data_IF_857065395675
#
_entry.id   IF_857065395675
#
_cell.length_a   1.000
_cell.length_b   1.000
_cell.length_c   1.000
_cell.angle_alpha   90.00
_cell.angle_beta   90.00
_cell.angle_gamma   90.00
#
_symmetry.space_group_name_H-M   'P 1'
#
loop_
_entity.id
_entity.type
_entity.pdbx_description
1 polymer ?
#
# COMPACT_ATOMS: atom_id res chain seq x y z
N UNK A 1 13.11 5.78 -19.53
CA UNK A 1 13.41 4.74 -18.78
C UNK A 1 12.42 5.76 -17.27
N UNK A 2 11.64 5.28 -17.44
CA UNK A 2 11.17 5.60 -16.14
C UNK A 2 11.20 4.96 -14.76
N UNK A 3 12.34 6.25 -13.97
CA UNK A 3 13.00 5.67 -12.50
C UNK A 3 12.15 5.72 -11.43
N UNK A 4 10.77 5.43 -11.59
CA UNK A 4 9.90 5.37 -10.64
C UNK A 4 10.67 4.38 -8.92
N UNK A 5 10.48 5.24 -8.34
CA UNK A 5 10.99 4.42 -7.32
C UNK A 5 9.83 3.58 -6.72
N UNK A 6 10.41 1.95 -6.64
CA UNK A 6 10.01 0.85 -6.54
C UNK A 6 9.81 0.81 -4.70
N UNK A 7 8.98 0.41 -4.09
CA UNK A 7 8.59 0.24 -2.68
C UNK A 7 8.26 -1.18 -2.34
N UNK A 8 8.56 -1.97 -1.42
CA UNK A 8 8.69 -3.70 -1.55
C UNK A 8 8.19 -3.17 -0.21
N UNK A 9 7.46 -4.14 0.22
CA UNK A 9 6.66 -4.24 1.76
C UNK A 9 6.13 -6.08 1.93
N UNK A 10 6.31 -6.40 3.07
CA UNK A 10 5.28 -8.29 3.48
C UNK A 10 4.19 -7.62 4.06
N UNK A 11 3.41 -8.21 3.08
CA UNK A 11 1.83 -7.64 3.09
C UNK A 11 0.93 -9.12 3.30
N UNK A 12 0.06 -8.77 4.41
CA UNK A 12 -1.14 -10.40 4.60
C UNK A 12 -2.07 -10.18 3.82
N UNK A 13 -2.43 -10.83 2.76
CA UNK A 13 -3.61 -10.99 1.57
C UNK A 13 -5.09 -10.73 2.97
N UNK A 14 -5.99 -9.70 2.68
CA UNK A 14 -7.25 -9.99 3.39
C UNK A 14 -8.03 -11.43 3.13
N UNK A 15 -7.76 -12.30 2.17
CA UNK A 15 -8.29 -13.44 2.20
C UNK A 15 -7.70 -14.90 2.36
N UNK A 16 -6.57 -14.45 3.17
CA UNK A 16 -5.43 -15.49 3.13
C UNK A 16 -4.45 -14.87 4.74
N UNK A 17 -5.12 -14.84 5.51
CA UNK A 17 -4.80 -14.18 7.02
C UNK A 17 -3.01 -14.47 7.53
N UNK A 18 -2.91 -16.26 7.45
CA UNK A 18 -1.93 -16.56 7.91
C UNK A 18 -0.92 -16.38 6.55
N UNK A 19 -0.97 -15.93 5.18
CA UNK A 19 0.21 -15.98 4.13
C UNK A 19 0.55 -15.11 3.87
N UNK A 20 1.62 -14.12 4.93
CA UNK A 20 2.28 -12.89 4.34
C UNK A 20 2.99 -13.11 2.98
N UNK A 21 3.22 -12.46 2.27
CA UNK A 21 3.72 -12.05 0.75
C UNK A 21 4.64 -11.18 0.98
N UNK A 22 5.69 -10.82 0.12
CA UNK A 22 6.15 -9.77 -0.67
C UNK A 22 5.50 -9.26 -1.77
N UNK A 23 5.09 -7.72 -1.95
CA UNK A 23 4.45 -7.11 -2.80
C UNK A 23 5.48 -5.86 -2.72
N UNK A 24 5.53 -5.76 -4.23
CA UNK A 24 6.50 -4.37 -4.82
C UNK A 24 5.25 -3.61 -5.80
N UNK A 25 5.37 -2.45 -5.29
CA UNK A 25 4.25 -1.06 -6.00
C UNK A 25 5.33 0.24 -5.82
N UNK A 26 5.11 0.83 -6.92
CA UNK A 26 5.70 2.36 -7.92
C UNK A 26 4.73 3.25 -8.11
N UNK A 27 5.24 4.47 -8.50
CA UNK A 27 4.67 5.51 -8.93
C UNK A 27 2.89 5.87 -8.41
N UNK A 28 4.12 6.09 -6.65
CA UNK A 28 3.11 6.47 -5.55
C UNK A 28 2.92 8.09 -5.25
N UNK A 29 1.57 8.05 -5.40
CA UNK A 29 0.91 9.52 -5.10
C UNK A 29 0.20 9.85 -4.12
N UNK A 30 0.28 10.31 -3.37
CA UNK A 30 -1.00 11.14 -2.68
C UNK A 30 -2.29 11.38 -3.32
N UNK A 31 -3.42 10.83 -3.14
CA UNK A 31 -4.77 11.05 -3.64
C UNK A 31 -6.21 11.32 -2.79
N UNK A 32 -6.20 11.23 -1.70
CA UNK A 32 -6.67 12.18 -0.53
C UNK A 32 -6.40 12.38 0.79
N UNK A 33 -6.77 13.09 1.62
CA UNK A 33 -6.32 12.94 2.89
C UNK A 33 -7.64 13.66 3.70
N UNK A 34 -7.39 13.22 5.72
CA UNK A 34 -8.77 13.30 5.83
C UNK A 34 -8.46 12.54 7.58
N UNK A 35 -9.44 12.85 8.79
CA UNK A 35 -9.15 13.48 9.31
C UNK A 35 -8.64 11.20 9.80
N UNK A 36 -8.83 10.40 9.31
CA UNK A 36 -8.55 9.17 9.47
C UNK A 36 -6.66 9.12 9.06
N UNK A 37 -6.65 9.56 8.21
CA UNK A 37 -5.30 9.39 7.70
C UNK A 37 -4.63 9.93 5.88
N UNK A 38 -4.42 9.31 5.03
CA UNK A 38 -3.53 9.29 3.88
C UNK A 38 -4.05 8.69 2.68
N UNK A 39 -4.51 8.27 1.48
CA UNK A 39 -4.57 7.60 0.75
C UNK A 39 -3.78 8.19 -0.38
N UNK A 40 -3.21 7.00 -0.57
CA UNK A 40 -2.37 7.04 -2.01
C UNK A 40 -2.81 5.70 -2.85
N UNK A 41 -2.63 6.79 -4.32
CA UNK A 41 -2.89 5.45 -5.66
C UNK A 41 -1.05 5.15 -5.63
N UNK A 42 -0.84 3.57 -6.07
CA UNK A 42 0.12 3.15 -6.64
C UNK A 42 0.15 2.29 -7.71
N UNK A 43 0.87 1.84 -8.59
CA UNK A 43 0.74 1.05 -8.96
C UNK A 43 1.42 -0.65 -8.77
N UNK A 44 1.03 -1.99 -9.25
CA UNK A 44 1.79 -2.68 -8.48
C UNK A 44 2.58 -3.39 -9.66
N UNK A 45 3.87 -4.09 -9.38
CA UNK A 45 5.07 -4.21 -10.04
C UNK A 45 4.81 -5.57 -10.70
N UNK A 46 3.83 -6.40 -10.29
CA UNK A 46 3.75 -8.05 -10.87
C UNK A 46 2.63 -7.36 -12.05
N UNK A 47 1.30 -7.26 -11.60
CA UNK A 47 0.11 -7.07 -12.38
C UNK A 47 -0.40 -6.03 -13.64
N UNK A 48 0.58 -4.70 -12.84
CA UNK A 48 0.32 -3.40 -13.50
C UNK A 48 -0.54 -2.86 -13.36
N UNK A 49 -1.63 -3.44 -11.92
CA UNK A 49 -2.90 -2.43 -11.32
C UNK A 49 -2.72 -1.41 -10.92
N UNK A 50 -3.81 -0.41 -10.83
CA UNK A 50 -3.58 0.52 -9.77
C UNK A 50 -4.46 0.05 -8.82
N UNK A 51 -4.02 0.62 -7.82
CA UNK A 51 -4.32 0.33 -5.84
C UNK A 51 -4.34 1.54 -5.24
N UNK A 52 -4.97 1.37 -4.72
CA UNK A 52 -4.89 2.53 -3.40
C UNK A 52 -4.74 1.93 -2.01
N UNK A 53 -3.75 2.69 -1.55
CA UNK A 53 -3.15 2.54 0.09
C UNK A 53 -3.69 3.61 1.13
N UNK A 54 -4.36 2.87 1.74
CA UNK A 54 -5.00 3.55 3.02
C UNK A 54 -4.29 4.08 4.07
N UNK A 55 -3.49 4.50 3.99
CA UNK A 55 -2.27 4.67 5.37
C UNK A 55 -2.98 5.46 6.63
N UNK A 56 -2.97 4.90 7.68
CA UNK A 56 -4.04 5.02 9.04
C UNK A 56 -2.75 5.01 9.91
N UNK A 57 -2.75 6.06 11.20
CA UNK A 57 -2.54 5.95 12.43
C UNK A 57 -2.83 4.79 12.91
N UNK A 58 -2.31 3.79 13.23
CA UNK A 58 -3.03 2.60 14.35
C UNK A 58 -2.15 2.93 15.76
N UNK A 59 -3.08 3.60 16.78
CA UNK A 59 -2.49 3.78 18.23
C UNK A 59 -2.36 2.45 18.56
N UNK A 60 -2.06 1.62 19.16
CA UNK A 60 -1.29 0.83 20.30
C UNK A 60 -2.34 0.36 21.22
N UNK A 61 -3.10 1.43 21.98
CA UNK A 61 -4.17 1.20 22.80
C UNK A 61 -5.18 0.00 22.31
N UNK A 62 -5.46 0.26 20.85
CA UNK A 62 -6.43 -0.34 19.96
C UNK A 62 -6.76 -1.31 19.52
N UNK A 63 -6.16 -1.95 19.69
CA UNK A 63 -5.06 -3.30 18.99
C UNK A 63 -6.33 -4.64 19.39
#
# INVERSE_FOLDING_TARGET
RDGSKVTTVVATPGARPDHPQEVAYTDTKVIGNGSFGVVYQAKLCDTGEMVAIKKVLQDKRFK
#
